data_IF_149756365535
#
_entry.id   IF_149756365535
#
_cell.length_a   1.000
_cell.length_b   1.000
_cell.length_c   1.000
_cell.angle_alpha   90.00
_cell.angle_beta   90.00
_cell.angle_gamma   90.00
#
_symmetry.space_group_name_H-M   'P 1'
#
loop_
_entity.id
_entity.type
_entity.pdbx_description
1 polymer ?
#
# COMPACT_ATOMS: atom_id res chain seq x y z
N UNK A 1 3.76 -5.69 21.71
CA UNK A 1 4.73 -6.99 21.24
C UNK A 1 3.73 -8.07 21.25
N UNK A 2 3.57 -8.81 22.49
CA UNK A 2 2.42 -10.10 22.69
C UNK A 2 2.09 -10.45 21.72
N UNK A 3 0.29 -9.85 21.15
CA UNK A 3 0.30 -10.19 20.00
C UNK A 3 1.39 -10.84 18.61
N UNK A 4 2.12 -10.07 18.43
CA UNK A 4 3.32 -10.32 17.44
C UNK A 4 4.29 -11.28 17.93
N UNK A 5 4.47 -11.44 18.82
CA UNK A 5 5.34 -12.10 19.35
C UNK A 5 4.50 -13.36 19.28
N UNK A 6 3.26 -13.93 19.35
CA UNK A 6 2.04 -15.19 19.60
C UNK A 6 2.13 -15.49 17.78
N UNK A 7 2.23 -14.80 17.09
CA UNK A 7 1.86 -14.77 15.89
C UNK A 7 3.33 -15.31 15.15
N UNK A 8 4.28 -14.52 15.22
CA UNK A 8 5.00 -15.18 15.05
C UNK A 8 5.96 -16.65 15.25
N UNK A 9 5.61 -17.44 16.39
CA UNK A 9 5.77 -18.65 16.97
C UNK A 9 4.60 -19.59 16.25
N UNK A 10 3.51 -19.39 15.21
CA UNK A 10 3.23 -19.91 14.89
C UNK A 10 3.45 -20.08 12.92
N UNK A 11 3.99 -18.77 12.77
CA UNK A 11 4.31 -18.50 10.99
C UNK A 11 5.97 -18.61 10.96
N UNK A 12 6.73 -19.14 12.13
CA UNK A 12 8.27 -19.32 11.82
C UNK A 12 8.33 -20.43 10.92
N UNK A 13 7.68 -21.82 10.85
CA UNK A 13 7.39 -22.57 10.33
C UNK A 13 7.14 -22.73 8.79
N UNK A 14 6.87 -21.56 8.43
CA UNK A 14 6.70 -21.30 7.35
C UNK A 14 7.45 -19.97 6.75
N UNK A 15 8.70 -19.99 7.52
CA UNK A 15 10.00 -19.44 7.12
C UNK A 15 9.81 -17.66 7.08
N UNK A 16 8.97 -17.15 8.10
CA UNK A 16 8.36 -15.68 8.33
C UNK A 16 9.23 -15.64 9.85
N UNK A 17 10.24 -15.23 9.16
CA UNK A 17 11.04 -14.82 10.62
C UNK A 17 10.86 -12.90 11.35
N UNK A 18 10.62 -12.16 10.44
CA UNK A 18 10.07 -10.56 10.33
C UNK A 18 8.99 -10.47 10.94
N UNK A 19 8.26 -9.34 11.67
CA UNK A 19 6.81 -9.14 11.40
C UNK A 19 6.78 -7.87 12.01
N UNK A 20 6.11 -7.13 11.23
CA UNK A 20 5.78 -5.94 12.73
C UNK A 20 4.32 -5.21 12.04
N UNK A 21 4.41 -4.81 13.24
CA UNK A 21 2.85 -3.46 13.05
C UNK A 21 3.21 -2.30 13.68
N UNK A 22 2.22 -1.70 12.88
CA UNK A 22 1.83 -0.38 12.83
C UNK A 22 0.55 0.36 12.88
N UNK A 23 0.11 0.80 14.10
CA UNK A 23 -1.27 1.49 14.24
C UNK A 23 -1.08 2.88 14.42
N UNK A 24 -2.05 3.90 13.55
CA UNK A 24 -2.28 5.33 13.57
C UNK A 24 -3.72 5.49 14.02
N UNK A 25 -3.70 6.27 14.92
CA UNK A 25 -4.63 7.52 14.98
C UNK A 25 -5.14 8.33 13.85
N UNK A 26 -6.21 7.53 13.04
CA UNK A 26 -6.86 8.37 12.01
C UNK A 26 -7.18 9.79 11.79
N UNK A 27 -7.57 10.56 13.00
CA UNK A 27 -8.00 11.70 13.86
C UNK A 27 -6.90 12.59 13.62
N UNK A 28 -6.09 12.09 14.62
CA UNK A 28 -5.46 13.08 14.93
C UNK A 28 -3.50 12.75 14.14
N UNK A 29 -3.64 11.69 13.30
CA UNK A 29 -2.41 11.19 12.88
C UNK A 29 -1.26 10.53 13.55
N UNK A 30 -1.39 10.70 15.22
CA UNK A 30 -0.17 10.05 15.99
C UNK A 30 -0.36 8.48 16.13
N UNK A 31 1.03 8.25 16.13
CA UNK A 31 1.00 6.42 16.26
C UNK A 31 0.78 5.89 17.53
N UNK A 32 0.20 5.26 17.81
CA UNK A 32 -0.77 4.37 18.82
C UNK A 32 0.30 3.50 19.11
N UNK A 33 0.75 2.33 18.39
CA UNK A 33 1.68 1.10 18.57
C UNK A 33 2.83 1.18 17.19
N UNK A 34 3.84 1.30 17.26
CA UNK A 34 4.58 0.71 16.97
C UNK A 34 5.71 -0.33 17.44
N UNK A 35 5.90 -1.59 16.35
CA UNK A 35 6.21 -3.37 16.75
C UNK A 35 7.27 -3.03 15.97
N UNK A 36 8.40 -2.61 15.56
CA UNK A 36 9.52 -2.98 14.58
C UNK A 36 9.74 -4.46 14.08
N UNK A 37 9.53 -5.09 15.09
CA UNK A 37 9.63 -6.53 14.50
C UNK A 37 8.97 -7.34 15.67
N UNK A 38 8.73 -8.80 15.38
CA UNK A 38 8.91 -9.73 16.91
C UNK A 38 10.28 -10.05 17.47
N UNK A 39 10.18 -10.42 18.95
CA UNK A 39 10.63 -10.81 19.74
C UNK A 39 11.44 -11.74 19.38
N UNK A 40 12.33 -12.08 18.66
CA UNK A 40 13.06 -13.71 18.59
C UNK A 40 14.69 -12.89 19.56
N UNK A 41 14.56 -14.28 19.89
CA UNK A 41 16.16 -13.70 20.93
C UNK A 41 17.19 -14.74 20.04
N UNK A 42 17.05 -15.44 19.35
CA UNK A 42 18.17 -16.27 18.31
C UNK A 42 18.91 -15.23 17.39
N UNK A 43 18.05 -13.92 17.36
CA UNK A 43 19.10 -13.07 16.38
C UNK A 43 19.24 -13.03 14.99
N UNK A 44 18.95 -14.69 14.83
CA UNK A 44 19.57 -15.40 13.54
C UNK A 44 19.10 -14.38 11.93
N UNK A 45 17.75 -13.95 12.06
CA UNK A 45 17.20 -13.45 10.93
C UNK A 45 16.81 -11.27 10.98
N UNK A 46 17.76 -11.16 11.85
CA UNK A 46 18.01 -10.05 11.87
C UNK A 46 16.70 -8.98 12.97
N UNK A 47 16.28 -9.94 14.10
CA UNK A 47 15.01 -9.94 14.99
C UNK A 47 15.22 -8.44 15.45
N UNK A 48 16.44 -7.44 15.45
CA UNK A 48 16.18 -6.44 15.88
C UNK A 48 16.10 -5.22 15.01
N UNK A 49 16.06 -5.43 14.09
CA UNK A 49 16.11 -4.22 13.17
C UNK A 49 14.72 -4.27 12.69
N UNK A 50 14.54 -3.04 12.67
CA UNK A 50 12.89 -2.12 12.78
C UNK A 50 12.75 -2.85 11.08
N UNK A 51 11.61 -3.21 10.53
CA UNK A 51 11.89 -3.44 9.35
C UNK A 51 10.38 -2.66 9.05
N UNK A 52 9.76 -1.59 9.80
CA UNK A 52 8.49 -0.68 9.49
C UNK A 52 9.14 0.69 8.18
N UNK A 53 9.80 0.96 8.56
CA UNK A 53 10.51 1.92 7.23
C UNK A 53 11.64 0.90 5.93
N UNK A 54 11.67 -0.36 6.53
CA UNK A 54 12.35 -0.62 5.54
C UNK A 54 11.23 -1.07 3.77
N UNK A 55 11.98 -1.05 2.83
CA UNK A 55 11.22 -1.29 1.55
C UNK A 55 10.92 -2.42 1.26
N UNK A 56 9.51 -2.88 1.17
CA UNK A 56 9.10 -4.57 0.43
C UNK A 56 7.84 -4.39 -0.26
N UNK A 57 7.94 -5.47 -1.07
CA UNK A 57 6.57 -5.64 -2.37
C UNK A 57 5.25 -5.00 -1.15
N UNK A 58 4.81 -4.48 -1.66
CA UNK A 58 3.70 -4.54 -0.98
C UNK A 58 2.28 -5.60 -1.53
N UNK A 59 2.63 -6.65 -2.59
CA UNK A 59 1.02 -6.97 -3.15
C UNK A 59 0.31 -6.54 -4.14
N UNK A 60 -0.73 -6.48 -3.64
CA UNK A 60 -1.94 -6.30 -3.98
C UNK A 60 -2.34 -4.73 -3.39
N UNK A 61 -1.78 -4.60 -2.05
CA UNK A 61 -2.25 -3.28 -1.68
C UNK A 61 -2.17 -1.97 -2.47
N UNK A 62 -1.84 -1.53 -3.41
CA UNK A 62 -2.17 -0.12 -4.21
C UNK A 62 -3.65 -0.24 -4.80
N UNK A 63 -4.11 -1.43 -5.07
CA UNK A 63 -5.22 -1.78 -5.70
C UNK A 63 -6.83 -1.14 -5.75
N UNK A 64 -6.77 -0.73 -3.97
CA UNK A 64 -7.85 0.17 -4.14
C UNK A 64 -7.58 1.63 -4.34
N UNK A 65 -6.17 1.66 -4.39
CA UNK A 65 -5.64 3.44 -4.95
C UNK A 65 -6.00 3.56 -6.17
N UNK A 66 -5.72 2.60 -7.06
CA UNK A 66 -6.11 2.70 -8.06
C UNK A 66 -7.55 2.61 -8.80
N UNK A 67 -8.31 1.73 -7.85
CA UNK A 67 -9.98 1.84 -8.01
C UNK A 67 -10.23 3.71 -7.83
N UNK A 68 -10.29 4.08 -6.83
CA UNK A 68 -10.13 5.39 -6.31
C UNK A 68 -9.70 6.30 -7.77
N UNK A 69 -8.66 6.30 -7.94
CA UNK A 69 -8.10 6.92 -9.42
C UNK A 69 -8.88 6.83 -10.39
N UNK A 70 -9.26 5.95 -10.54
CA UNK A 70 -10.04 5.29 -11.81
C UNK A 70 -11.64 5.82 -11.92
N UNK A 71 -12.30 5.90 -10.37
CA UNK A 71 -13.45 6.63 -10.31
C UNK A 71 -13.14 8.32 -10.61
N UNK A 72 -12.33 8.97 -9.83
CA UNK A 72 -12.03 10.39 -10.39
C UNK A 72 -11.88 10.87 -11.91
N UNK A 73 -11.00 9.97 -11.85
CA UNK A 73 -11.46 9.77 -13.61
C UNK A 73 -11.93 9.93 -14.43
N UNK A 74 -13.26 8.89 -13.78
CA UNK A 74 -14.57 8.61 -14.56
C UNK A 74 -14.30 7.75 -15.60
N UNK A 75 -12.99 6.67 -15.64
CA UNK A 75 -12.61 5.78 -16.46
C UNK A 75 -13.57 4.40 -15.69
N UNK A 76 -14.07 4.23 -14.14
CA UNK A 76 -14.50 3.67 -13.71
C UNK A 76 -16.12 4.26 -13.27
N UNK A 77 -16.83 3.83 -13.36
CA UNK A 77 -18.03 3.26 -11.77
C UNK A 77 -18.43 1.97 -11.67
N UNK A 78 -18.71 1.96 -10.36
CA UNK A 78 -18.90 1.16 -9.48
C UNK A 78 -19.59 -0.18 -9.86
N UNK A 79 -20.45 0.41 -10.74
CA UNK A 79 -21.03 -0.84 -11.45
C UNK A 79 -20.43 -1.23 -13.28
N UNK A 80 -19.48 -0.75 -13.23
CA UNK A 80 -18.45 -0.95 -14.42
C UNK A 80 -17.74 -2.25 -14.16
N UNK A 81 -18.22 -3.02 -16.15
CA UNK A 81 -17.51 -4.31 -16.15
C UNK A 81 -16.16 -4.35 -15.98
N UNK A 82 -15.17 -5.26 -15.84
CA UNK A 82 -14.03 -5.24 -16.27
C UNK A 82 -13.43 -6.65 -17.11
N UNK A 83 -12.60 -6.64 -18.03
CA UNK A 83 -12.05 -7.64 -18.63
C UNK A 83 -11.02 -8.92 -17.58
N UNK A 84 -11.81 -10.00 -17.68
CA UNK A 84 -10.68 -11.20 -16.57
C UNK A 84 -10.63 -12.46 -17.51
N UNK A 85 -9.59 -12.38 -18.58
CA UNK A 85 -9.23 -13.18 -19.19
C UNK A 85 -7.63 -13.26 -19.50
N UNK A 86 -7.00 -14.47 -20.00
CA UNK A 86 -5.89 -14.38 -20.47
C UNK A 86 -5.35 -13.37 -21.33
N UNK A 87 -4.37 -12.15 -20.94
CA UNK A 87 -3.77 -10.84 -22.27
C UNK A 87 -2.15 -11.20 -21.60
N UNK A 88 -2.00 -10.42 -23.06
CA UNK A 88 -0.30 -9.98 -22.80
C UNK A 88 -0.14 -8.73 -23.31
N UNK A 89 0.45 -7.89 -22.62
CA UNK A 89 0.98 -6.24 -22.63
C UNK A 89 2.42 -6.25 -22.91
N UNK A 90 2.52 -6.56 -24.00
CA UNK A 90 3.84 -6.02 -24.43
C UNK A 90 4.76 -7.37 -24.15
N UNK A 91 4.83 -8.61 -23.67
CA UNK A 91 5.27 -9.62 -22.79
C UNK A 91 4.93 -9.85 -21.46
N UNK A 92 4.39 -9.03 -20.79
CA UNK A 92 3.66 -8.99 -19.61
C UNK A 92 2.47 -9.92 -19.78
N UNK A 93 2.32 -10.79 -19.01
CA UNK A 93 0.99 -11.97 -19.21
C UNK A 93 0.87 -12.03 -17.36
N UNK A 94 -0.33 -11.13 -17.09
CA UNK A 94 -0.38 -11.66 -15.74
C UNK A 94 -1.42 -12.31 -15.53
N UNK A 95 -1.39 -13.19 -14.36
CA UNK A 95 -2.40 -14.36 -14.25
C UNK A 95 -3.33 -13.96 -12.64
N UNK A 96 -4.39 -14.47 -12.43
CA UNK A 96 -4.97 -14.43 -11.22
C UNK A 96 -4.24 -15.67 -10.22
N UNK A 97 -4.49 -15.40 -8.84
CA UNK A 97 -3.99 -16.26 -7.80
C UNK A 97 -4.03 -17.36 -8.19
N UNK A 98 -5.10 -18.12 -8.38
CA UNK A 98 -5.83 -19.38 -8.80
C UNK A 98 -6.02 -19.72 -10.23
N UNK A 99 -5.12 -18.76 -10.78
CA UNK A 99 -4.91 -19.26 -12.11
C UNK A 99 -6.13 -19.02 -13.27
N UNK A 100 -7.42 -19.07 -12.63
CA UNK A 100 -8.85 -19.14 -13.07
C UNK A 100 -8.85 -17.51 -13.77
N UNK A 101 -10.51 -17.42 -14.73
CA UNK A 101 -10.80 -15.98 -15.27
C UNK A 101 -12.14 -16.42 -15.50
N UNK A 102 -12.68 -15.13 -15.48
CA UNK A 102 -14.32 -15.56 -15.39
C UNK A 102 -15.09 -14.90 -16.54
N UNK A 103 -13.73 -14.09 -17.55
CA UNK A 103 -14.15 -13.40 -18.76
C UNK A 103 -14.61 -12.08 -18.27
N UNK A 104 -15.33 -11.86 -17.73
CA UNK A 104 -16.06 -9.92 -17.30
C UNK A 104 -16.26 -10.23 -15.68
N UNK A 105 -15.46 -9.09 -15.09
CA UNK A 105 -16.18 -9.44 -13.75
C UNK A 105 -16.74 -7.83 -13.21
N UNK A 106 -17.90 -7.34 -12.42
CA UNK A 106 -17.97 -6.54 -12.00
C UNK A 106 -16.85 -5.82 -10.81
N UNK A 107 -17.13 -4.08 -10.97
CA UNK A 107 -15.36 -3.57 -10.49
C UNK A 107 -15.46 -3.85 -9.31
N UNK A 108 -16.53 -4.05 -8.42
CA UNK A 108 -16.34 -4.05 -6.71
C UNK A 108 -15.67 -5.50 -6.70
N UNK A 109 -16.14 -6.50 -7.45
CA UNK A 109 -15.61 -8.03 -7.22
C UNK A 109 -14.61 -7.96 -7.60
N UNK A 110 -13.63 -6.97 -8.61
CA UNK A 110 -12.47 -7.38 -8.97
C UNK A 110 -11.32 -6.92 -7.77
N UNK A 111 -12.14 -5.89 -6.91
CA UNK A 111 -11.52 -5.31 -5.54
C UNK A 111 -11.57 -6.50 -4.79
N UNK A 112 -13.01 -6.89 -3.78
CA UNK A 112 -12.83 -7.59 -3.11
C UNK A 112 -12.30 -8.94 -3.45
N UNK A 113 -12.06 -9.88 -4.62
CA UNK A 113 -11.47 -10.64 -4.95
C UNK A 113 -9.68 -10.35 -5.10
N UNK A 114 -9.40 -9.33 -5.12
CA UNK A 114 -7.89 -8.31 -5.16
C UNK A 114 -7.24 -9.47 -7.13
N UNK A 115 -8.47 -8.94 -7.96
CA UNK A 115 -8.12 -9.59 -8.92
C UNK A 115 -6.41 -9.06 -10.07
N UNK A 116 -6.41 -10.10 -10.15
CA UNK A 116 -4.72 -9.35 -10.77
C UNK A 116 -5.33 -8.88 -12.86
N UNK A 117 -5.38 -9.69 -13.38
CA UNK A 117 -6.12 -9.22 -14.42
C UNK A 117 -6.81 -7.83 -14.60
N UNK A 118 -8.04 -7.87 -14.26
CA UNK A 118 -9.06 -6.38 -14.50
C UNK A 118 -7.77 -5.69 -13.80
N UNK A 119 -6.91 -5.59 -12.75
CA UNK A 119 -6.47 -4.61 -12.29
C UNK A 119 -5.40 -3.89 -13.05
N UNK A 120 -4.58 -4.69 -13.92
CA UNK A 120 -3.63 -4.30 -14.60
C UNK A 120 -3.96 -3.87 -16.45
N UNK A 121 -5.20 -3.97 -16.77
CA UNK A 121 -6.13 -3.18 -17.42
C UNK A 121 -6.52 -2.12 -16.87
N UNK A 122 -6.85 -1.76 -15.94
CA UNK A 122 -7.32 -0.66 -15.14
C UNK A 122 -6.27 -0.03 -14.85
N UNK A 123 -4.83 -0.18 -14.69
CA UNK A 123 -3.63 0.29 -14.61
C UNK A 123 -3.39 0.62 -16.01
N UNK A 124 -3.39 0.20 -17.17
CA UNK A 124 -3.42 0.27 -18.42
C UNK A 124 -3.80 1.74 -19.06
N UNK A 125 -5.42 1.49 -18.61
CA UNK A 125 -6.10 3.08 -18.78
C UNK A 125 -5.73 3.98 -18.28
N UNK A 126 -5.75 3.82 -16.89
CA UNK A 126 -5.40 5.29 -16.45
C UNK A 126 -3.69 5.93 -16.42
N UNK A 127 -2.97 5.02 -16.96
CA UNK A 127 -1.41 5.27 -17.17
C UNK A 127 -0.72 5.12 -15.99
N UNK A 128 0.41 4.58 -16.48
CA UNK A 128 1.57 4.06 -15.24
C UNK A 128 2.09 5.40 -14.55
N UNK A 129 2.68 6.29 -15.39
CA UNK A 129 2.95 7.65 -14.91
C UNK A 129 2.17 8.56 -13.93
N UNK A 130 0.70 9.08 -14.71
CA UNK A 130 -0.23 9.15 -13.62
C UNK A 130 -0.56 8.47 -12.47
N UNK A 131 -0.50 7.74 -12.03
CA UNK A 131 -0.82 6.57 -11.39
C UNK A 131 0.51 6.97 -10.27
N UNK A 132 1.69 6.61 -10.53
CA UNK A 132 2.52 6.76 -10.43
C UNK A 132 2.87 8.64 -9.51
N UNK A 133 2.61 9.02 -10.34
CA UNK A 133 2.51 10.43 -9.88
C UNK A 133 1.43 10.70 -8.43
N UNK A 134 0.50 10.08 -8.64
CA UNK A 134 -0.79 10.22 -7.97
C UNK A 134 0.12 9.80 -6.52
N UNK A 135 0.58 8.45 -6.15
CA UNK A 135 1.24 8.04 -5.52
C UNK A 135 2.03 8.64 -4.72
N UNK A 136 2.94 9.46 -5.36
CA UNK A 136 3.93 10.45 -4.65
C UNK A 136 3.38 11.11 -3.96
N UNK A 137 2.00 12.00 -4.59
CA UNK A 137 1.61 13.08 -4.10
C UNK A 137 1.10 12.96 -2.40
N UNK A 138 0.47 11.17 -2.49
CA UNK A 138 0.24 10.53 -1.12
C UNK A 138 0.85 9.97 -0.20
N UNK A 139 2.70 10.45 -0.22
CA UNK A 139 3.15 10.78 0.60
C UNK A 139 4.03 9.33 0.32
N UNK A 140 4.11 8.76 -0.92
CA UNK A 140 5.34 7.43 -1.11
C UNK A 140 6.34 7.90 -1.62
N UNK A 141 7.53 8.05 -1.12
CA UNK A 141 8.92 8.39 -1.24
C UNK A 141 9.64 7.30 -1.99
N UNK A 142 9.14 6.19 -1.90
CA UNK A 142 10.03 4.69 -2.55
C UNK A 142 10.12 4.58 -3.91
N UNK A 143 8.94 4.78 -4.69
CA UNK A 143 8.98 5.51 -5.81
C UNK A 143 9.89 6.35 -6.67
N UNK A 144 10.85 6.28 -6.79
CA UNK A 144 12.22 7.30 -7.22
C UNK A 144 12.37 6.92 -8.72
N UNK A 145 12.00 5.87 -9.19
CA UNK A 145 12.24 5.89 -10.69
C UNK A 145 11.21 5.94 -11.51
N UNK A 146 11.47 6.18 -13.12
CA UNK A 146 10.50 6.79 -14.10
C UNK A 146 9.58 5.53 -14.16
N UNK A 147 8.53 5.88 -14.34
CA UNK A 147 7.45 4.85 -14.62
C UNK A 147 7.44 3.90 -15.91
N UNK A 148 8.24 3.82 -16.58
CA UNK A 148 9.02 2.81 -17.46
C UNK A 148 9.49 1.93 -16.82
N UNK A 149 10.05 2.10 -16.18
CA UNK A 149 10.99 1.34 -14.99
C UNK A 149 9.77 0.05 -14.47
N UNK A 150 8.71 1.00 -13.88
CA UNK A 150 8.07 0.00 -13.05
C UNK A 150 7.12 -1.09 -14.18
N UNK A 151 6.71 0.17 -14.97
CA UNK A 151 5.32 -0.99 -15.86
C UNK A 151 4.24 -1.18 -15.63
N UNK A 152 4.01 -1.97 -15.70
CA UNK A 152 2.09 -2.82 -15.64
C UNK A 152 2.14 -3.72 -14.06
N UNK A 153 3.37 -3.72 -13.73
CA UNK A 153 3.78 -4.70 -12.77
C UNK A 153 3.51 -3.90 -11.29
N UNK A 154 4.01 -2.84 -11.38
CA UNK A 154 3.60 -1.56 -10.43
C UNK A 154 2.37 -2.31 -9.74
N UNK A 155 1.07 -2.63 -10.31
CA UNK A 155 0.00 -2.69 -9.55
C UNK A 155 -0.18 -4.18 -8.73
N UNK A 156 0.66 -4.93 -9.12
CA UNK A 156 0.72 -6.38 -8.60
C UNK A 156 2.00 -6.30 -7.53
N UNK A 157 2.67 -5.76 -7.17
CA UNK A 157 3.82 -5.33 -6.18
C UNK A 157 5.05 -5.36 -7.11
N UNK A 158 5.61 -5.85 -7.96
CA UNK A 158 6.50 -5.15 -8.71
C UNK A 158 7.19 -3.92 -8.52
N UNK A 159 7.24 -3.21 -7.34
CA UNK A 159 7.88 -2.15 -6.67
C UNK A 159 7.74 -2.50 -5.19
N UNK A 160 8.60 -1.35 -4.25
CA UNK A 160 8.77 -2.01 -2.87
C UNK A 160 8.13 -0.85 -1.99
N UNK A 161 7.56 -0.52 -1.09
CA UNK A 161 7.47 0.38 -0.60
C UNK A 161 7.46 0.52 1.10
N UNK A 162 7.09 1.42 2.11
CA UNK A 162 7.42 0.72 3.45
C UNK A 162 6.17 0.34 4.14
N UNK A 163 5.95 0.12 5.02
CA UNK A 163 4.82 -0.08 5.89
C UNK A 163 4.72 1.16 6.51
N UNK A 164 4.98 2.01 6.80
CA UNK A 164 5.30 3.59 7.18
C UNK A 164 4.35 4.14 6.18
N UNK A 165 5.02 4.01 4.97
CA UNK A 165 3.99 5.21 3.41
C UNK A 165 2.60 4.21 3.32
N UNK A 166 2.87 3.25 3.80
CA UNK A 166 1.32 1.93 2.74
C UNK A 166 0.26 2.76 4.42
N UNK A 167 0.64 2.69 5.67
CA UNK A 167 -0.19 3.11 6.54
C UNK A 167 -1.09 4.42 7.24
N UNK A 168 0.55 5.07 6.24
CA UNK A 168 0.25 6.42 6.51
C UNK A 168 -0.62 7.14 5.30
N UNK A 169 -0.62 6.90 4.25
CA UNK A 169 -1.52 6.61 2.71
C UNK A 169 -2.87 6.17 3.32
N UNK A 170 -3.25 5.06 3.77
CA UNK A 170 -4.86 4.68 3.99
C UNK A 170 -5.35 5.51 5.22
N UNK A 171 -4.40 5.87 6.20
CA UNK A 171 -4.73 6.88 7.29
C UNK A 171 -5.06 8.22 7.25
N UNK A 172 -4.15 8.84 5.66
CA UNK A 172 -4.63 10.10 5.82
C UNK A 172 -5.93 10.30 4.41
N UNK A 173 -6.32 9.00 3.57
CA UNK A 173 -7.39 8.61 2.94
C UNK A 173 -8.83 8.47 3.95
N UNK A 174 -8.87 7.84 4.71
CA UNK A 174 -9.40 7.36 6.00
C UNK A 174 -9.73 9.22 7.16
N UNK A 175 -8.58 9.90 6.88
CA UNK A 175 -8.85 11.11 7.74
C UNK A 175 -9.58 11.98 6.74
N UNK A 176 -9.15 12.15 5.30
CA UNK A 176 -9.82 13.10 4.94
C UNK A 176 -11.39 12.75 4.49
N UNK A 177 -11.96 11.43 4.74
CA UNK A 177 -13.27 11.44 4.59
C UNK A 177 -13.83 11.74 6.16
N UNK A 178 -13.35 12.04 7.16
CA UNK A 178 -13.68 12.64 8.66
C UNK A 178 -13.75 14.04 8.81
N UNK A 179 -12.86 14.63 7.78
CA UNK A 179 -12.56 15.68 8.16
C UNK A 179 -12.11 16.62 6.17
N UNK A 180 -13.11 16.50 5.30
CA UNK A 180 -12.86 16.82 4.01
C UNK A 180 -12.34 18.39 4.07
N UNK A 181 -12.73 19.47 5.10
CA UNK A 181 -11.43 20.26 4.70
C UNK A 181 -10.25 20.43 5.33
N UNK A 182 -9.80 19.67 5.57
CA UNK A 182 -8.26 19.44 6.04
C UNK A 182 -7.14 19.09 4.57
N UNK A 183 -6.79 19.56 4.22
CA UNK A 183 -5.65 19.62 3.15
C UNK A 183 -4.30 18.72 3.33
N UNK A 184 -4.12 19.15 4.80
CA UNK A 184 -2.77 18.62 5.05
C UNK A 184 -3.26 17.93 6.43
N UNK A 185 -2.82 16.49 6.36
CA UNK A 185 -2.58 15.43 7.74
C UNK A 185 -1.23 15.03 7.54
N UNK A 186 -0.84 14.82 9.58
CA UNK A 186 0.69 14.34 9.40
C UNK A 186 0.34 13.33 10.42
N UNK A 187 0.95 12.28 10.29
CA UNK A 187 1.65 10.95 11.25
C UNK A 187 2.55 11.74 11.96
N UNK A 188 2.39 11.67 13.17
CA UNK A 188 3.48 11.82 14.08
C UNK A 188 3.46 10.67 15.30
N UNK A 189 4.60 10.46 16.00
CA UNK A 189 4.78 9.66 17.68
C UNK A 189 4.25 10.94 18.49
N UNK A 190 3.88 10.56 19.55
CA UNK A 190 3.09 10.62 20.67
C UNK A 190 4.48 11.66 21.42
N UNK A 191 4.71 12.47 21.75
CA UNK A 191 5.64 13.56 22.30
C UNK A 191 6.28 14.05 22.07
N UNK A 192 6.68 14.47 20.73
CA UNK A 192 6.62 15.49 19.73
C UNK A 192 8.98 16.17 20.16
N UNK A 193 9.09 15.17 21.12
CA UNK A 193 10.59 15.49 21.51
C UNK A 193 11.33 14.13 21.76
N UNK A 194 12.20 13.73 20.46
CA UNK A 194 13.32 13.25 20.89
C UNK A 194 13.26 11.34 20.87
N UNK A 195 12.55 11.01 19.91
CA UNK A 195 13.09 10.16 19.36
C UNK A 195 14.65 10.08 18.87
N UNK A 196 15.23 9.07 19.22
CA UNK A 196 16.13 8.85 18.65
C UNK A 196 16.66 9.33 16.93
N UNK A 197 17.31 9.60 16.15
CA UNK A 197 17.79 10.26 14.76
C UNK A 197 16.43 9.18 13.71
N UNK A 198 15.66 8.33 13.86
CA UNK A 198 15.02 7.80 13.09
C UNK A 198 13.50 8.14 13.11
N UNK A 199 13.21 8.73 14.51
CA UNK A 199 11.65 9.85 14.42
C UNK A 199 11.81 11.03 13.87
N UNK A 200 12.70 11.41 13.39
CA UNK A 200 12.46 12.61 12.27
C UNK A 200 12.88 12.31 10.92
N UNK A 201 12.70 10.93 10.45
CA UNK A 201 13.28 10.26 9.00
C UNK A 201 11.19 10.15 9.01
N UNK A 202 10.68 9.92 9.61
CA UNK A 202 9.25 8.60 9.76
C UNK A 202 8.08 9.72 10.13
N UNK A 203 8.64 11.10 10.14
CA UNK A 203 7.56 12.36 10.10
C UNK A 203 7.14 12.70 9.08
N UNK A 204 6.09 12.09 8.03
CA UNK A 204 5.45 12.53 6.72
C UNK A 204 4.18 13.32 6.76
N UNK A 205 4.59 14.38 5.91
CA UNK A 205 2.65 14.84 5.87
C UNK A 205 3.11 14.30 4.06
N UNK A 206 1.24 13.98 4.74
CA UNK A 206 0.34 13.51 3.80
C UNK A 206 -0.49 14.46 3.14
N UNK A 207 -0.16 14.35 2.08
CA UNK A 207 -1.26 15.67 1.04
C UNK A 207 -2.45 15.07 1.07
N UNK A 208 -3.38 14.82 1.67
CA UNK A 208 -4.94 14.58 1.67
C UNK A 208 -5.56 15.22 0.89
N UNK A 209 -5.46 16.63 -0.20
CA UNK A 209 -5.42 17.43 -1.23
C UNK A 209 -5.78 17.05 -2.47
N UNK A 210 -4.94 15.24 -2.49
CA UNK A 210 -4.53 14.56 -3.86
C UNK A 210 -5.82 14.07 -4.42
N UNK A 211 -6.91 13.89 -3.50
CA UNK A 211 -8.25 13.29 -3.76
C UNK A 211 -9.21 14.42 -3.83
N UNK A 212 -10.09 14.72 -5.01
CA UNK A 212 -10.83 15.39 -4.95
C UNK A 212 -12.15 14.82 -4.62
N UNK A 213 -13.14 15.41 -3.56
CA UNK A 213 -14.58 14.74 -3.60
C UNK A 213 -15.02 14.90 -5.00
#
# INVERSE_FOLDING_TARGET
>A
SGIIDRYHSLYRDNQIYNEAALVIDVKTGKVLAHVGNASDTSDSHGSKVDVIPAPRSYGSLLKPILYLCSLEQGILCPTSILPDYPANFGGFSPKNYNVEFDGVVPADQVLVRSLNVPSVFLLQRVGTPRFLERLRRLGFTTFTQPATHYGLSLILGGAESSLWELTGAYAGLAHRLLAPSDTVWKVSYLGGKGGTGQSRLLDASYNTSGFHP
#
